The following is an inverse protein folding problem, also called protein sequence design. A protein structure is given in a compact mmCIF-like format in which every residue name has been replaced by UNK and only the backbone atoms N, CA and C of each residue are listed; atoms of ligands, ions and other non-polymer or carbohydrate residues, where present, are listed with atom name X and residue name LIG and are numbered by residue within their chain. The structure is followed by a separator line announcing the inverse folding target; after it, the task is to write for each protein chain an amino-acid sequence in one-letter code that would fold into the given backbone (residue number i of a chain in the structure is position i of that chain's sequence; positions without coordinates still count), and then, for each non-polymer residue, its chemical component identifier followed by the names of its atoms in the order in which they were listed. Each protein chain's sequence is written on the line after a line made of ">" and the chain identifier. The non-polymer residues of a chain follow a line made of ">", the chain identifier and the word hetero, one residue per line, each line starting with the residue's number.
data_IF_984667757831
#
_entry.id   IF_984667757831
#
_cell.length_a   1.000
_cell.length_b   1.000
_cell.length_c   1.000
_cell.angle_alpha   90.00
_cell.angle_beta   90.00
_cell.angle_gamma   90.00
#
_symmetry.space_group_name_H-M   'P 1'
#
loop_
_entity.id
_entity.type
_entity.pdbx_description
1 polymer ?
#
# COMPACT_ATOMS: atom_id res chain seq x y z
N UNK A 1 -3.04 4.88 -3.88
CA UNK A 1 -3.31 6.03 -3.81
C UNK A 1 -2.55 6.68 -2.79
N UNK A 2 -2.06 8.18 -3.39
CA UNK A 2 -0.86 8.59 -1.61
C UNK A 2 0.12 8.20 -1.92
N UNK A 3 0.99 7.71 -0.90
CA UNK A 3 2.50 7.97 -0.41
C UNK A 3 3.01 7.08 -1.00
N UNK A 4 2.85 5.79 -1.15
CA UNK A 4 3.75 4.21 -2.32
C UNK A 4 3.66 4.93 -3.65
N UNK A 5 2.80 6.01 -4.19
CA UNK A 5 3.18 6.70 -5.82
C UNK A 5 4.01 7.57 -5.48
N UNK A 6 4.11 8.55 -4.50
CA UNK A 6 4.69 9.69 -4.41
C UNK A 6 6.28 9.38 -4.09
N UNK A 7 6.61 7.93 -3.62
CA UNK A 7 7.98 7.52 -3.45
C UNK A 7 8.40 6.74 -4.90
N UNK A 8 7.42 6.22 -5.30
CA UNK A 8 7.58 5.45 -6.45
C UNK A 8 8.02 7.09 -8.02
N UNK A 9 7.50 7.59 -7.95
CA UNK A 9 7.11 9.07 -8.50
C UNK A 9 8.83 9.90 -8.04
N UNK A 10 8.99 9.84 -6.84
CA UNK A 10 10.55 9.95 -6.04
C UNK A 10 11.62 9.74 -6.58
N UNK A 11 11.56 8.72 -6.68
CA UNK A 11 12.70 7.05 -6.81
C UNK A 11 12.78 7.00 -8.83
N UNK A 12 11.93 6.87 -9.32
CA UNK A 12 11.98 7.28 -10.95
C UNK A 12 12.30 8.20 -11.19
N UNK A 13 12.02 9.53 -10.68
CA UNK A 13 12.42 11.25 -10.69
C UNK A 13 14.11 11.38 -10.50
N UNK A 14 14.86 10.37 -9.15
CA UNK A 14 16.07 9.85 -9.11
C UNK A 14 17.10 8.92 -10.19
N UNK A 15 16.20 8.09 -10.75
CA UNK A 15 16.29 7.56 -11.51
C UNK A 15 16.58 7.97 -12.68
N UNK A 16 16.14 8.93 -13.62
CA UNK A 16 16.28 9.77 -14.43
C UNK A 16 17.40 10.77 -14.52
N UNK A 17 17.78 10.51 -13.27
CA UNK A 17 19.10 11.53 -13.07
C UNK A 17 20.28 10.91 -13.05
N UNK A 18 20.42 9.89 -13.44
CA UNK A 18 21.49 9.24 -14.32
C UNK A 18 22.71 8.43 -13.75
N UNK A 19 22.33 8.64 -12.28
CA UNK A 19 23.52 8.46 -10.88
C UNK A 19 23.36 6.57 -10.91
N UNK A 20 24.69 6.38 -9.86
CA UNK A 20 24.41 5.23 -9.23
C UNK A 20 23.26 4.59 -8.26
N UNK A 21 22.60 3.59 -8.77
CA UNK A 21 21.67 3.26 -7.92
C UNK A 21 22.25 2.70 -6.76
N UNK A 22 21.80 3.32 -5.64
CA UNK A 22 22.48 2.74 -3.98
C UNK A 22 20.96 2.16 -3.61
N UNK A 23 20.96 1.57 -2.66
CA UNK A 23 20.01 1.01 -2.06
C UNK A 23 19.77 2.57 -0.79
N UNK A 24 21.30 3.09 -0.19
CA UNK A 24 20.78 4.27 0.86
C UNK A 24 20.10 5.36 0.56
N UNK A 25 20.05 5.73 -0.99
CA UNK A 25 19.40 6.45 -2.13
C UNK A 25 18.08 6.21 -2.21
N UNK A 26 17.65 5.03 -2.45
CA UNK A 26 16.10 4.44 -1.81
C UNK A 26 15.43 5.05 -0.54
N UNK A 27 16.14 4.69 0.47
CA UNK A 27 15.78 4.63 1.90
C UNK A 27 15.74 6.24 2.37
N UNK A 28 16.66 6.79 1.93
CA UNK A 28 16.44 8.45 2.17
C UNK A 28 15.31 8.67 1.04
N UNK A 29 15.00 8.59 -0.07
CA UNK A 29 13.76 9.39 -0.95
C UNK A 29 12.82 8.99 -0.07
N UNK A 30 12.49 7.98 -0.12
CA UNK A 30 11.10 6.82 0.70
C UNK A 30 10.23 7.80 2.27
N UNK A 31 12.01 7.46 2.97
CA UNK A 31 12.09 8.43 4.61
C UNK A 31 11.58 9.57 4.36
N UNK A 32 11.91 10.77 3.02
CA UNK A 32 11.64 11.97 2.64
C UNK A 32 10.24 11.82 2.15
N UNK A 33 9.55 11.03 1.69
CA UNK A 33 8.15 10.82 1.09
C UNK A 33 7.46 10.82 2.27
N UNK A 34 7.79 9.94 2.83
CA UNK A 34 7.05 9.60 3.99
C UNK A 34 6.40 10.81 4.91
N UNK A 35 7.88 11.21 5.27
CA UNK A 35 7.59 12.54 5.85
C UNK A 35 7.02 13.78 5.41
N UNK A 36 7.39 13.69 3.97
CA UNK A 36 6.25 14.77 3.50
C UNK A 36 5.10 14.56 3.34
N UNK A 37 4.37 13.42 3.63
CA UNK A 37 3.04 12.76 3.49
C UNK A 37 2.70 12.73 5.28
N UNK A 38 3.72 12.73 6.37
CA UNK A 38 2.70 12.91 8.10
C UNK A 38 2.66 14.74 7.51
N UNK A 39 2.63 15.11 6.72
CA UNK A 39 2.52 16.87 7.03
C UNK A 39 1.28 17.33 6.52
N UNK A 40 0.21 16.37 5.37
CA UNK A 40 -0.36 16.52 4.75
C UNK A 40 -1.70 16.18 5.37
N UNK A 41 -2.60 17.10 5.35
CA UNK A 41 -3.99 16.79 5.65
C UNK A 41 -4.52 15.83 5.23
N UNK A 42 -5.31 14.82 5.66
CA UNK A 42 -5.85 13.30 5.10
C UNK A 42 -7.23 13.81 4.07
N UNK A 43 -6.61 13.74 2.84
CA UNK A 43 -8.07 13.83 1.42
C UNK A 43 -8.24 13.06 1.54
N UNK A 44 -8.10 11.62 1.32
CA UNK A 44 -8.96 10.21 1.18
C UNK A 44 -9.59 10.07 2.00
N UNK A 45 -11.21 9.69 0.94
CA UNK A 45 -12.63 9.09 2.07
C UNK A 45 -12.00 7.65 0.82
N UNK A 46 -12.09 6.39 1.73
CA UNK A 46 -12.56 4.42 1.64
C UNK A 46 -13.70 4.17 1.76
N UNK A 47 -14.74 3.70 0.61
CA UNK A 47 -15.70 3.06 0.39
C UNK A 47 -15.46 1.83 0.45
N UNK A 48 -15.95 0.95 1.09
CA UNK A 48 -15.88 -0.43 1.46
C UNK A 48 -17.39 -0.88 1.33
N UNK A 49 -17.46 -2.57 0.51
CA UNK A 49 -19.05 -2.57 0.81
C UNK A 49 -19.41 -2.88 2.64
N UNK A 50 -20.70 -3.01 2.57
CA UNK A 50 -21.52 -2.80 3.61
C UNK A 50 -20.95 -2.23 5.10
N UNK A 51 -20.01 -0.97 4.19
CA UNK A 51 -19.74 -0.15 5.54
C UNK A 51 -19.99 1.45 5.10
N UNK A 52 -20.18 2.11 6.05
CA UNK A 52 -20.15 3.64 5.97
C UNK A 52 -18.61 4.40 5.52
N UNK A 53 -18.65 4.92 4.54
CA UNK A 53 -17.63 5.44 4.15
C UNK A 53 -16.44 6.29 5.06
N UNK A 54 -15.08 5.85 5.01
CA UNK A 54 -14.34 5.90 5.88
C UNK A 54 -13.37 7.10 5.78
N UNK A 55 -13.83 8.57 6.31
CA UNK A 55 -12.95 9.43 5.74
C UNK A 55 -11.38 9.46 6.75
N UNK A 56 -11.11 10.74 6.42
CA UNK A 56 -9.89 10.87 6.98
C UNK A 56 -8.25 10.18 6.55
N UNK A 57 -8.86 9.32 5.26
CA UNK A 57 -7.51 8.12 4.87
C UNK A 57 -6.31 9.06 4.65
N UNK A 58 -5.25 8.87 5.23
CA UNK A 58 -3.76 9.52 4.02
C UNK A 58 -3.01 8.51 2.75
N UNK A 59 -3.35 7.26 2.90
CA UNK A 59 -3.33 6.16 1.51
C UNK A 59 -4.44 5.44 1.65
N UNK A 60 -4.05 4.36 0.62
CA UNK A 60 -4.47 2.93 0.87
C UNK A 60 -3.59 2.37 -0.62
N UNK A 61 -3.49 1.01 0.52
CA UNK A 61 -2.62 -0.09 -0.52
C UNK A 61 -3.89 -0.80 -0.90
N UNK A 62 -3.81 -1.67 -1.78
CA UNK A 62 -4.49 -2.65 -2.58
C UNK A 62 -3.57 -3.84 -3.02
N UNK A 63 -3.76 -4.60 -2.17
CA UNK A 63 -2.86 -5.82 -2.49
C UNK A 63 -3.98 -7.30 -3.05
N UNK A 64 -3.41 -7.75 -4.09
CA UNK A 64 -4.10 -9.28 -4.45
C UNK A 64 -3.31 -10.50 -3.93
N UNK A 65 -2.26 -10.40 -2.86
CA UNK A 65 -1.68 -11.15 -2.69
C UNK A 65 -0.79 -10.98 -1.31
N UNK A 66 -0.24 -11.47 -0.34
CA UNK A 66 0.80 -11.58 0.26
C UNK A 66 2.62 -11.97 0.14
N UNK A 67 3.40 -11.51 0.41
CA UNK A 67 3.50 -10.45 1.01
C UNK A 67 3.09 -8.69 -0.13
N UNK A 68 2.89 -7.51 0.41
CA UNK A 68 2.75 -6.67 -0.10
C UNK A 68 3.41 -5.97 -0.89
N UNK A 69 5.25 -6.53 -0.65
CA UNK A 69 6.66 -6.19 -1.79
C UNK A 69 7.68 -6.71 -1.03
N UNK A 70 8.56 -6.92 -1.28
CA UNK A 70 10.22 -6.93 -1.11
C UNK A 70 10.73 -5.79 -0.77
N UNK A 71 11.66 -5.84 0.38
CA UNK A 71 12.87 -5.11 0.70
C UNK A 71 14.14 -5.37 0.28
N UNK A 72 14.73 -6.01 -0.66
CA UNK A 72 16.01 -7.42 -1.08
C UNK A 72 15.11 -8.72 -0.97
N UNK A 73 15.67 -8.88 0.14
CA UNK A 73 15.04 -10.59 0.24
C UNK A 73 14.03 -10.50 1.64
N UNK A 74 13.77 -9.29 1.88
CA UNK A 74 12.80 -9.58 3.27
C UNK A 74 11.25 -8.85 2.91
N UNK A 75 10.61 -9.59 2.88
CA UNK A 75 9.03 -9.40 2.80
C UNK A 75 8.86 -8.28 3.58
N UNK A 76 7.80 -7.38 3.08
CA UNK A 76 7.41 -5.99 3.73
C UNK A 76 5.17 -6.70 3.78
N UNK A 77 5.32 -6.60 4.78
CA UNK A 77 3.67 -7.02 5.17
C UNK A 77 2.64 -6.13 5.22
N UNK A 78 1.83 -6.19 4.92
CA UNK A 78 0.37 -5.12 5.01
C UNK A 78 -0.47 -5.69 5.18
N UNK A 79 -1.16 -6.96 4.46
CA UNK A 79 -2.11 -7.76 4.87
C UNK A 79 -1.36 -9.11 4.66
N UNK A 80 -1.39 -9.80 6.01
CA UNK A 80 -0.39 -11.07 5.93
C UNK A 80 -1.48 -12.28 5.83
N UNK A 81 -3.02 -12.22 5.38
CA UNK A 81 -3.79 -12.64 5.42
C UNK A 81 -4.38 -13.29 4.06
N UNK A 82 -4.06 -11.86 3.09
CA UNK A 82 -4.59 -11.86 1.52
C UNK A 82 -3.82 -13.41 0.89
N UNK A 83 -4.72 -13.99 0.22
CA UNK A 83 -4.69 -14.42 -0.32
C UNK A 83 -4.96 -14.13 -2.16
N UNK A 84 -4.71 -15.21 -3.31
CA UNK A 84 -4.75 -15.29 -4.93
C UNK A 84 -6.21 -15.58 -4.48
N UNK A 85 -6.89 -16.62 -3.39
CA UNK A 85 -8.03 -17.42 -3.60
C UNK A 85 -8.85 -16.60 -3.09
N UNK A 86 -8.53 -15.45 -2.09
CA UNK A 86 -9.44 -14.21 -1.51
C UNK A 86 -9.64 -13.25 -2.08
N UNK A 87 -10.50 -12.18 -1.82
CA UNK A 87 -10.74 -10.83 -2.24
C UNK A 87 -9.62 -10.12 -2.14
N UNK A 88 -10.12 -8.73 -2.38
CA UNK A 88 -8.54 -7.92 -2.00
C UNK A 88 -8.21 -7.66 -0.50
N UNK A 89 -6.74 -7.66 -0.43
CA UNK A 89 -6.11 -7.08 0.45
C UNK A 89 -6.26 -5.81 0.63
N UNK A 90 -7.20 -4.96 1.52
CA UNK A 90 -6.94 -3.53 1.67
C UNK A 90 -6.40 -3.05 3.42
N UNK A 91 -5.26 -1.86 3.12
CA UNK A 91 -4.08 -1.84 4.07
C UNK A 91 -4.25 -0.15 4.02
N UNK A 92 -5.04 0.60 4.84
CA UNK A 92 -5.07 2.38 4.63
C UNK A 92 -4.78 2.98 6.22
N UNK A 93 -3.91 4.26 6.55
CA UNK A 93 -4.65 4.80 7.64
C UNK A 93 -4.96 6.22 7.73
N UNK A 94 -5.73 6.10 9.13
CA UNK A 94 -6.28 7.67 9.46
C UNK A 94 -5.34 8.33 10.03
N UNK A 95 -4.23 8.33 10.24
CA UNK A 95 -3.41 8.82 10.49
C UNK A 95 -1.60 8.79 10.05
N UNK A 96 -1.06 10.02 10.30
CA UNK A 96 0.34 9.23 10.01
C UNK A 96 1.37 10.14 11.24
N UNK A 97 1.29 10.24 12.25
CA UNK A 97 1.67 10.76 13.71
C UNK A 97 3.07 10.09 13.78
N UNK A 98 4.37 10.96 13.81
CA UNK A 98 5.39 9.87 13.62
C UNK A 98 5.55 8.76 14.52
N UNK A 99 5.34 8.57 15.65
CA UNK A 99 5.59 7.46 16.72
C UNK A 99 4.49 5.87 16.05
N UNK A 100 3.09 6.77 16.16
CA UNK A 100 2.19 5.53 15.16
C UNK A 100 2.40 4.93 14.12
N UNK A 101 2.86 5.82 13.08
CA UNK A 101 3.45 5.61 12.27
C UNK A 101 4.56 4.33 12.00
N UNK A 102 5.92 4.96 13.30
CA UNK A 102 7.05 3.96 13.45
C UNK A 102 6.61 2.37 13.69
N UNK A 103 5.54 2.20 14.74
CA UNK A 103 5.07 1.22 15.29
C UNK A 103 4.53 0.10 13.95
N UNK A 104 3.68 0.87 13.19
CA UNK A 104 3.20 0.45 11.91
C UNK A 104 4.43 -0.50 10.93
N UNK A 105 5.27 0.88 10.61
CA UNK A 105 6.09 0.33 9.83
C UNK A 105 7.03 -0.80 10.31
N UNK A 106 7.30 -1.03 11.58
CA UNK A 106 8.30 -2.30 12.42
C UNK A 106 7.38 -3.21 12.34
N UNK A 107 5.66 -3.31 12.26
CA UNK A 107 5.09 -4.73 11.96
C UNK A 107 4.87 -5.13 10.55
N UNK A 108 5.44 -4.36 9.79
CA UNK A 108 5.40 -4.22 7.94
C UNK A 108 6.93 -5.53 7.77
N UNK A 109 7.74 -5.41 9.10
CA UNK A 109 8.94 -6.17 8.54
C UNK A 109 9.02 -7.24 9.61
N UNK A 110 8.12 -7.75 10.64
CA UNK A 110 8.46 -8.58 11.38
C UNK A 110 7.78 -10.06 11.39
N UNK A 111 8.17 -10.93 11.90
CA UNK A 111 7.92 -12.03 11.53
C UNK A 111 6.73 -12.86 11.34
N UNK A 112 6.09 -12.06 12.23
CA UNK A 112 4.74 -12.65 12.93
C UNK A 112 3.95 -11.09 12.36
N UNK A 113 3.38 -10.32 11.67
CA UNK A 113 2.92 -8.88 11.32
C UNK A 113 1.54 -9.09 12.27
N UNK A 114 1.04 -8.33 13.26
CA UNK A 114 0.05 -7.31 13.35
C UNK A 114 -0.40 -6.06 13.36
N UNK A 115 -1.37 -6.27 12.88
CA UNK A 115 -2.11 -4.51 12.84
C UNK A 115 -2.80 -4.33 13.26
N UNK A 116 -3.00 -4.43 14.42
CA UNK A 116 -4.03 -4.03 15.86
C UNK A 116 -3.80 -2.79 16.11
N UNK A 117 -4.17 -1.66 15.23
CA UNK A 117 -3.99 -0.32 15.11
C UNK A 117 -5.07 0.72 15.09
N UNK A 118 -5.73 1.54 16.46
CA UNK A 118 -7.02 1.69 15.73
C UNK A 118 -6.91 3.22 14.71
N UNK A 119 -5.84 3.25 14.11
CA UNK A 119 -5.28 4.35 12.93
C UNK A 119 -5.14 3.56 11.60
N UNK A 120 -5.20 1.74 11.63
CA UNK A 120 -5.02 1.35 10.57
C UNK A 120 -6.46 0.38 9.78
N UNK A 121 -6.60 0.66 9.15
CA UNK A 121 -7.75 -0.10 8.45
C UNK A 121 -6.79 -0.88 7.60
N UNK A 122 -7.39 -2.43 7.99
CA UNK A 122 -6.30 -3.75 7.58
C UNK A 122 -7.98 -4.77 7.47
N UNK A 123 -8.01 -4.95 5.60
CA UNK A 123 -9.16 -5.99 5.61
C UNK A 123 -8.26 -6.51 5.13
N UNK A 124 -8.30 -8.37 4.54
CA UNK A 124 -7.71 -9.12 3.76
C UNK A 124 -8.49 -10.23 2.63
N UNK A 125 -9.94 -9.64 2.66
CA UNK A 125 -10.96 -10.29 2.02
C UNK A 125 -11.99 -9.07 1.33
N UNK A 126 -11.82 -8.11 0.23
CA UNK A 126 -12.31 -7.36 -0.23
C UNK A 126 -13.06 -7.68 -1.47
N UNK A 127 -14.42 -7.89 -1.73
CA UNK A 127 -14.91 -8.11 -3.40
C UNK A 127 -14.70 -6.58 -4.20
N UNK A 128 -14.45 -5.77 -3.39
CA UNK A 128 -14.19 -3.95 -4.37
C UNK A 128 -14.12 -3.00 -3.37
N UNK A 129 -13.84 -1.86 -3.86
CA UNK A 129 -13.42 -0.75 -2.99
C UNK A 129 -13.27 0.22 -4.16
N UNK A 130 -13.69 1.47 -3.19
CA UNK A 130 -13.86 3.31 -4.13
C UNK A 130 -12.61 3.58 -3.55
N UNK A 131 -11.57 4.74 -3.47
CA UNK A 131 -10.98 5.37 -3.17
C UNK A 131 -11.13 6.45 -3.67
N UNK A 132 -11.83 7.63 -3.03
CA UNK A 132 -11.86 9.21 -3.82
C UNK A 132 -10.94 10.45 -3.12
N UNK A 133 -10.81 11.00 -3.78
CA UNK A 133 -9.84 12.09 -3.38
C UNK A 133 -10.84 13.42 -3.16
N UNK A 134 -11.17 14.01 -1.71
CA UNK A 134 -11.86 14.89 -1.41
C UNK A 134 -11.48 16.72 -1.81
N UNK A 135 -9.86 16.49 -1.71
CA UNK A 135 -9.42 17.65 -2.37
C UNK A 135 -8.86 17.79 -3.75
N UNK A 136 -7.55 18.29 -3.91
CA UNK A 136 -6.69 18.20 -5.58
C UNK A 136 -6.70 16.14 -5.75
N UNK A 137 -6.57 16.04 -7.21
CA UNK A 137 -6.43 14.77 -7.29
C UNK A 137 -4.97 14.45 -7.12
N UNK A 138 -4.43 13.15 -6.13
CA UNK A 138 -3.59 12.63 -5.97
C UNK A 138 -2.77 11.47 -6.59
N UNK A 139 -1.86 11.46 -6.66
CA UNK A 139 -0.63 10.37 -7.16
C UNK A 139 -1.11 8.70 -6.86
N UNK A 140 -0.94 8.12 -7.65
CA UNK A 140 -1.84 6.70 -8.50
C UNK A 140 -0.72 5.72 -8.68
N UNK A 141 -0.31 4.89 -8.29
CA UNK A 141 0.75 3.87 -9.01
C UNK A 141 -0.33 2.44 -9.01
N UNK A 142 -0.13 1.59 -9.90
CA UNK A 142 -0.54 0.10 -10.42
C UNK A 142 0.47 -0.44 -10.45
N UNK A 143 0.27 -1.71 -9.64
CA UNK A 143 1.81 -2.91 -9.71
C UNK A 143 3.41 -2.17 -10.10
N UNK A 144 3.61 -0.72 -9.70
CA UNK A 144 5.30 -0.16 -10.01
C UNK A 144 4.68 0.62 -10.66
N UNK A 145 3.95 1.62 -12.10
CA UNK A 145 3.74 2.38 -12.58
C UNK A 145 3.28 3.42 -12.56
N UNK A 146 4.03 4.31 -12.11
CA UNK A 146 2.93 5.55 -11.95
C UNK A 146 2.34 5.97 -13.09
N UNK A 147 0.60 6.19 -12.73
CA UNK A 147 -0.53 6.10 -13.57
C UNK A 147 -0.75 7.76 -13.38
N UNK A 148 0.11 8.71 -13.09
CA UNK A 148 -0.19 10.60 -12.48
C UNK A 148 -1.34 10.62 -11.56
N UNK A 149 -1.95 11.57 -11.48
CA UNK A 149 -2.83 11.88 -10.45
C UNK A 149 -4.31 11.48 -10.66
N UNK A 150 -4.98 11.02 -9.99
CA UNK A 150 -6.45 10.60 -10.18
C UNK A 150 -7.33 11.11 -8.87
N UNK A 151 -8.12 11.64 -9.17
CA UNK A 151 -9.34 12.25 -8.09
C UNK A 151 -10.18 10.66 -7.50
N UNK A 152 -10.60 9.45 -8.64
CA UNK A 152 -10.86 8.54 -7.68
C UNK A 152 -10.09 7.15 -8.56
N UNK A 153 -10.18 5.98 -7.69
CA UNK A 153 -10.29 4.70 -8.13
C UNK A 153 -10.56 3.67 -7.86
N UNK A 154 -11.65 2.71 -8.45
CA UNK A 154 -12.38 1.50 -8.13
C UNK A 154 -11.50 0.39 -8.31
N UNK A 155 -11.53 -0.68 -7.50
CA UNK A 155 -10.94 -2.02 -7.52
C UNK A 155 -11.96 -3.08 -7.37
N UNK A 156 -11.93 -3.69 -8.12
CA UNK A 156 -12.89 -5.21 -7.95
C UNK A 156 -12.03 -6.64 -7.57
N UNK A 157 -11.96 -7.16 -7.10
CA UNK A 157 -11.60 -8.95 -7.13
C UNK A 157 -12.29 -9.57 -8.18
N UNK A 158 -11.51 -10.07 -9.13
CA UNK A 158 -12.73 -11.34 -10.23
C UNK A 158 -11.65 -12.25 -9.85
N UNK A 159 -12.32 -13.40 -9.19
CA UNK A 159 -11.49 -14.71 -9.29
C UNK A 159 -11.77 -15.36 -10.10
N UNK A 160 -10.39 -16.15 -10.41
CA UNK A 160 -10.55 -17.34 -11.41
C UNK A 160 -9.79 -16.58 -13.36
N UNK A 161 -9.51 -14.89 -12.53
CA UNK A 161 -9.61 -14.36 -14.20
C UNK A 161 -8.11 -14.59 -14.62
N UNK A 162 -6.88 -15.38 -14.27
CA UNK A 162 -5.66 -15.40 -14.72
C UNK A 162 -5.32 -17.61 -14.56
N UNK A 163 -4.69 -17.98 -15.08
CA UNK A 163 -4.61 -19.46 -14.64
C UNK A 163 -2.92 -19.27 -14.91
N UNK A 164 -2.45 -19.32 -13.83
CA UNK A 164 -0.77 -19.24 -13.07
C UNK A 164 -0.35 -20.68 -12.60
N UNK A 165 0.65 -20.82 -13.67
CA UNK A 165 1.84 -22.26 -12.89
C UNK A 165 2.36 -21.49 -12.26
N UNK A 166 2.34 -22.53 -10.78
CA UNK A 166 3.26 -22.10 -9.75
C UNK A 166 3.89 -23.45 -9.19
N UNK A 167 5.00 -23.52 -8.67
CA UNK A 167 5.37 -24.59 -7.83
C UNK A 167 4.35 -25.09 -6.98
N UNK A 168 4.69 -26.74 -7.16
CA UNK A 168 3.87 -27.64 -5.98
C UNK A 168 4.03 -26.75 -4.68
N UNK A 169 2.64 -26.51 -3.73
CA UNK A 169 2.52 -26.20 -2.29
C UNK A 169 3.71 -26.94 -1.56
N UNK A 170 4.88 -26.51 -1.12
CA UNK A 170 5.43 -26.88 0.19
C UNK A 170 4.11 -27.64 1.23
N UNK A 171 4.19 -28.40 1.48
CA UNK A 171 3.25 -28.79 2.51
C UNK A 171 3.79 -28.50 4.48
N UNK A 172 2.94 -27.30 4.40
CA UNK A 172 3.57 -27.13 6.07
C UNK A 172 4.02 -28.61 7.02
N UNK A 173 5.58 -28.65 7.39
CA UNK A 173 6.30 -29.86 8.13
C UNK A 173 5.57 -28.99 9.81
#
# INVERSE_FOLDING_TARGET
>A
MGVDAEVVAAVEAERDKGGKVTAWRYIRAAVRAVLACTRREPALTLQLPNRDPITGVHFVFVSNSSPWTYANNRPVWTNPDCRFESGLGVFATTSMKVVPTLRVVRQMFAKQPKFEFNHVINNDDVACLRVTSMGPPIASQFDGDYLGVRETMTFRAVPDALAVVAPPARKRI
#
